data_IF_556953108465
#
_entry.id   IF_556953108465
#
_cell.length_a   1.000
_cell.length_b   1.000
_cell.length_c   1.000
_cell.angle_alpha   90.00
_cell.angle_beta   90.00
_cell.angle_gamma   90.00
#
_symmetry.space_group_name_H-M   'P 1'
#
loop_
_entity.id
_entity.type
_entity.pdbx_description
1 polymer ?
#
# COMPACT_ATOMS: atom_id res chain seq x y z
N UNK A 1 -0.27 -13.65 -16.75
CA UNK A 1 -0.32 -12.69 -16.00
C UNK A 1 1.02 -12.93 -14.92
N UNK A 2 1.40 -12.00 -15.64
CA UNK A 2 3.05 -12.03 -14.13
C UNK A 2 2.70 -12.37 -12.42
N UNK A 3 2.25 -13.48 -11.80
CA UNK A 3 1.90 -13.40 -10.25
C UNK A 3 2.71 -12.87 -9.31
N UNK A 4 2.04 -12.13 -8.65
CA UNK A 4 2.61 -10.74 -7.85
C UNK A 4 2.84 -11.66 -6.45
N UNK A 5 2.71 -12.96 -5.92
CA UNK A 5 2.88 -13.92 -4.98
C UNK A 5 4.13 -14.31 -5.46
N UNK A 6 4.65 -15.19 -6.46
CA UNK A 6 5.96 -15.59 -6.97
C UNK A 6 6.95 -15.16 -7.24
N UNK A 7 6.91 -12.90 -7.43
CA UNK A 7 7.62 -12.32 -7.48
C UNK A 7 8.22 -12.13 -6.00
N UNK A 8 7.46 -11.85 -4.86
CA UNK A 8 7.37 -12.29 -3.44
C UNK A 8 8.04 -13.09 -2.90
N UNK A 9 7.78 -14.31 -3.33
CA UNK A 9 8.46 -15.48 -3.15
C UNK A 9 9.78 -15.44 -3.42
N UNK A 10 9.89 -15.14 -4.88
CA UNK A 10 11.24 -14.89 -5.70
C UNK A 10 12.49 -13.79 -4.51
N UNK A 11 11.92 -12.93 -4.68
CA UNK A 11 12.57 -12.02 -3.65
C UNK A 11 13.28 -11.96 -2.07
N UNK A 12 12.43 -12.97 -1.99
CA UNK A 12 12.56 -13.21 -0.76
C UNK A 12 13.50 -14.19 -0.18
N UNK A 13 13.85 -15.13 -1.21
CA UNK A 13 14.68 -16.29 -1.67
C UNK A 13 15.82 -15.49 -2.33
N UNK A 14 16.01 -13.95 -2.74
CA UNK A 14 17.33 -13.69 -2.99
C UNK A 14 17.67 -12.94 -1.91
N UNK A 15 16.79 -12.34 -0.56
CA UNK A 15 17.60 -11.84 0.56
C UNK A 15 17.94 -12.91 1.30
N UNK A 16 17.06 -14.04 1.34
CA UNK A 16 18.21 -15.47 1.84
C UNK A 16 19.07 -15.69 1.96
N UNK A 17 19.74 -15.73 0.54
CA UNK A 17 20.67 -16.04 -0.27
C UNK A 17 22.01 -14.92 -0.15
N UNK A 18 23.61 -15.45 0.19
CA UNK A 18 24.56 -14.14 0.58
C UNK A 18 24.77 -14.20 -1.19
N UNK A 19 24.58 -15.12 -1.59
CA UNK A 19 25.25 -15.07 -3.27
C UNK A 19 24.33 -15.18 -4.46
N UNK A 20 22.84 -14.36 -4.70
CA UNK A 20 21.85 -15.11 -5.69
C UNK A 20 21.90 -15.32 -6.89
N UNK A 21 21.85 -16.70 -7.59
CA UNK A 21 21.52 -16.84 -8.71
C UNK A 21 20.42 -16.25 -9.41
N UNK A 22 20.02 -15.27 -9.58
CA UNK A 22 18.80 -14.52 -10.55
C UNK A 22 18.32 -15.45 -11.65
N UNK A 23 19.35 -15.96 -12.12
CA UNK A 23 18.40 -17.04 -13.34
C UNK A 23 17.61 -18.12 -13.02
N UNK A 24 18.73 -18.39 -11.65
CA UNK A 24 17.87 -19.89 -11.28
C UNK A 24 16.62 -19.61 -10.24
N UNK A 25 16.42 -18.87 -9.64
CA UNK A 25 15.48 -18.51 -8.62
C UNK A 25 14.30 -17.41 -9.74
N UNK A 26 14.68 -17.19 -11.25
CA UNK A 26 13.69 -16.86 -11.81
C UNK A 26 13.07 -18.15 -12.80
N UNK A 27 14.25 -19.29 -12.85
CA UNK A 27 13.17 -20.34 -13.41
C UNK A 27 12.69 -21.02 -12.59
N UNK A 28 12.91 -21.40 -11.13
CA UNK A 28 12.22 -21.55 -10.62
C UNK A 28 10.74 -21.38 -10.02
N UNK A 29 10.31 -20.25 -10.51
CA UNK A 29 9.15 -19.52 -10.16
C UNK A 29 8.13 -18.95 -11.40
N UNK A 30 8.99 -19.57 -12.96
CA UNK A 30 8.44 -19.00 -13.93
C UNK A 30 8.71 -17.95 -14.17
N UNK A 31 9.18 -17.30 -13.77
CA UNK A 31 9.80 -15.57 -14.00
C UNK A 31 10.60 -15.65 -15.28
N UNK A 32 9.94 -13.92 -15.76
CA UNK A 32 11.77 -13.72 -16.81
C UNK A 32 12.67 -13.03 -16.06
N UNK A 33 14.06 -13.26 -15.77
CA UNK A 33 14.84 -12.80 -15.31
C UNK A 33 15.20 -11.53 -15.28
N UNK A 34 14.67 -10.74 -16.55
CA UNK A 34 14.91 -9.10 -16.63
C UNK A 34 13.88 -8.44 -15.54
N UNK A 35 12.39 -8.84 -15.09
CA UNK A 35 11.55 -8.89 -14.46
C UNK A 35 11.67 -8.86 -12.62
N UNK A 36 12.81 -9.95 -12.26
CA UNK A 36 12.88 -10.37 -11.12
C UNK A 36 14.11 -9.21 -10.51
N UNK A 37 15.36 -9.10 -11.89
CA UNK A 37 16.57 -8.17 -11.61
C UNK A 37 16.38 -6.91 -11.36
N UNK A 38 14.80 -6.12 -12.17
CA UNK A 38 14.28 -4.80 -12.35
C UNK A 38 13.47 -4.95 -10.53
N UNK A 39 12.58 -5.84 -10.39
CA UNK A 39 12.11 -5.86 -8.89
C UNK A 39 12.96 -5.60 -7.71
N UNK A 40 14.04 -6.29 -7.82
CA UNK A 40 15.02 -6.41 -6.81
C UNK A 40 15.89 -5.44 -6.70
N UNK A 41 16.33 -4.59 -8.00
CA UNK A 41 16.97 -3.06 -8.29
C UNK A 41 16.27 -2.06 -7.70
N UNK A 42 14.46 -2.48 -7.41
CA UNK A 42 13.80 -1.24 -6.69
C UNK A 42 13.17 -0.43 -8.45
N UNK A 43 13.56 -1.08 -9.48
CA UNK A 43 13.74 -0.12 -10.82
C UNK A 43 11.85 -0.26 -10.78
N UNK A 44 11.28 -1.18 -10.35
CA UNK A 44 9.64 -1.48 -10.92
C UNK A 44 9.22 -1.75 -9.70
N UNK A 45 7.91 -1.26 -9.46
CA UNK A 45 7.49 -1.89 -8.48
C UNK A 45 6.00 -2.63 -9.20
N UNK A 46 5.14 -3.06 -7.77
CA UNK A 46 3.74 -3.91 -8.40
C UNK A 46 3.01 -2.59 -8.79
N UNK A 47 2.45 -3.38 -9.60
CA UNK A 47 0.96 -2.60 -10.19
C UNK A 47 0.25 -2.03 -9.01
N UNK A 48 -0.08 -3.02 -7.84
CA UNK A 48 -1.31 -3.59 -6.95
C UNK A 48 -0.79 -2.10 -6.16
N UNK A 49 0.39 -2.28 -5.63
CA UNK A 49 1.18 -1.12 -4.74
C UNK A 49 1.19 0.11 -5.38
N UNK A 50 1.91 0.36 -6.43
CA UNK A 50 1.33 1.70 -7.36
C UNK A 50 -0.38 1.98 -7.13
N UNK A 51 -1.35 1.24 -7.66
CA UNK A 51 -2.46 2.05 -7.63
C UNK A 51 -2.82 2.02 -6.40
N UNK A 52 -2.35 1.52 -5.34
CA UNK A 52 -2.77 1.79 -4.03
C UNK A 52 -2.18 2.94 -3.26
N UNK A 53 -0.99 3.66 -3.80
CA UNK A 53 -0.29 4.59 -3.41
C UNK A 53 -0.76 5.99 -3.99
N UNK A 54 -1.42 6.23 -5.55
CA UNK A 54 -1.84 6.84 -6.28
C UNK A 54 -3.59 6.98 -6.19
N UNK A 55 -4.02 5.73 -5.21
CA UNK A 55 -5.72 6.07 -5.20
C UNK A 55 -5.37 6.48 -3.25
N UNK A 56 -4.63 6.16 -2.55
CA UNK A 56 -4.42 6.88 -1.63
C UNK A 56 -4.74 8.10 -1.29
N UNK A 57 -6.36 8.72 -0.99
CA UNK A 57 -6.13 10.63 -1.14
C UNK A 57 -5.11 10.96 -0.36
N UNK A 58 -4.96 10.10 1.15
CA UNK A 58 -4.31 10.61 2.16
C UNK A 58 -2.58 9.62 2.27
N UNK A 59 -1.60 10.44 2.79
CA UNK A 59 -0.37 9.82 2.90
C UNK A 59 -0.39 9.47 4.39
N UNK A 60 1.13 8.54 4.47
CA UNK A 60 1.18 7.94 5.63
C UNK A 60 0.81 9.22 6.82
N UNK A 61 1.27 10.52 6.58
CA UNK A 61 1.39 11.51 8.13
C UNK A 61 -0.01 11.68 8.38
N UNK A 62 -0.90 12.26 6.72
CA UNK A 62 -2.09 12.55 7.12
C UNK A 62 -2.84 11.99 7.65
N UNK A 63 -3.35 10.34 7.11
CA UNK A 63 -3.39 9.25 7.94
C UNK A 63 -3.47 9.27 9.42
N UNK A 64 -1.98 9.64 10.04
CA UNK A 64 -1.69 9.55 10.85
C UNK A 64 -2.43 10.78 11.99
N UNK A 65 -2.25 12.09 11.50
CA UNK A 65 -3.10 12.76 11.52
C UNK A 65 -4.62 12.51 12.04
N UNK A 66 -5.40 11.99 11.16
CA UNK A 66 -7.25 11.60 11.01
C UNK A 66 -7.07 10.77 12.28
N UNK A 67 -6.08 9.50 12.19
CA UNK A 67 -6.49 8.53 13.06
C UNK A 67 -6.73 9.50 14.26
N UNK A 68 -5.27 10.01 14.70
CA UNK A 68 -5.33 10.84 16.00
C UNK A 68 -6.31 11.54 16.55
N UNK A 69 -6.97 12.49 15.09
CA UNK A 69 -7.98 13.03 15.71
C UNK A 69 -9.30 12.45 15.53
N UNK A 70 -9.83 11.10 15.53
CA UNK A 70 -10.44 10.02 15.37
C UNK A 70 -10.79 9.59 16.93
N UNK A 71 -8.93 9.63 17.36
CA UNK A 71 -9.10 8.62 18.92
C UNK A 71 -9.39 9.88 19.71
N UNK A 72 -8.41 10.68 19.87
CA UNK A 72 -8.89 12.26 20.22
C UNK A 72 -10.36 12.30 21.01
N UNK A 73 -11.10 12.23 19.87
CA UNK A 73 -13.14 12.30 20.02
C UNK A 73 -13.90 11.05 20.62
N UNK A 74 -13.30 9.57 20.43
CA UNK A 74 -13.83 8.32 20.52
C UNK A 74 -13.37 8.63 22.57
N UNK A 75 -12.16 9.15 22.83
CA UNK A 75 -11.74 8.86 24.12
C UNK A 75 -12.83 9.62 25.12
N UNK A 76 -13.15 10.97 24.25
CA UNK A 76 -14.20 11.26 24.96
C UNK A 76 -15.74 11.15 24.78
N UNK A 77 -15.77 10.24 24.26
CA UNK A 77 -17.06 9.66 24.65
C UNK A 77 -18.24 10.27 23.03
N UNK A 78 -17.36 10.85 22.12
CA UNK A 78 -18.07 11.51 21.19
C UNK A 78 -18.28 10.34 20.16
N UNK A 79 -19.49 9.97 19.84
CA UNK A 79 -19.47 8.65 18.40
C UNK A 79 -18.83 9.46 17.25
N UNK A 80 -18.09 9.38 16.41
CA UNK A 80 -17.68 9.35 14.89
C UNK A 80 -18.81 8.74 14.36
N UNK A 81 -19.35 9.59 13.61
CA UNK A 81 -20.31 9.06 12.24
C UNK A 81 -19.36 9.23 10.77
N UNK A 82 -19.39 7.99 9.96
CA UNK A 82 -18.48 8.22 8.73
C UNK A 82 -18.70 9.25 7.65
N UNK A 83 -19.85 10.48 8.21
CA UNK A 83 -19.81 11.97 7.56
C UNK A 83 -18.57 12.72 7.83
N UNK A 84 -18.30 12.66 9.56
CA UNK A 84 -17.22 13.06 10.26
C UNK A 84 -15.82 12.87 9.72
N UNK A 85 -15.59 11.79 9.94
CA UNK A 85 -14.12 10.95 9.09
C UNK A 85 -13.81 11.63 7.35
N UNK A 86 -14.84 11.62 6.99
CA UNK A 86 -15.15 12.38 5.83
C UNK A 86 -14.43 13.62 5.47
N UNK A 87 -15.31 14.34 6.52
CA UNK A 87 -14.77 16.06 6.19
C UNK A 87 -13.69 16.25 7.13
N UNK A 88 -13.29 15.62 7.89
CA UNK A 88 -11.60 15.69 8.38
C UNK A 88 -10.48 15.36 7.60
N UNK A 89 -10.74 14.44 7.04
CA UNK A 89 -9.86 13.84 5.44
C UNK A 89 -10.03 14.92 4.28
N UNK A 90 -11.35 15.29 3.55
CA UNK A 90 -11.44 16.64 3.12
C UNK A 90 -10.49 18.11 3.55
N UNK A 91 -10.53 17.88 4.87
CA UNK A 91 -9.88 19.65 5.39
C UNK A 91 -8.26 19.06 5.56
N UNK A 92 -8.05 17.80 5.70
CA UNK A 92 -6.76 17.44 5.82
C UNK A 92 -6.19 17.58 4.12
N UNK A 93 -7.32 17.61 3.05
CA UNK A 93 -6.13 17.25 1.50
C UNK A 93 -6.62 18.37 0.60
N UNK A 94 -7.29 18.92 1.48
CA UNK A 94 -8.16 20.64 1.15
C UNK A 94 -8.63 20.27 -0.37
N UNK A 95 -9.16 19.03 -0.83
CA UNK A 95 -10.41 18.61 -2.11
C UNK A 95 -11.30 17.51 -1.28
N UNK A 96 -12.62 17.59 -2.30
CA UNK A 96 -13.24 16.51 -2.09
C UNK A 96 -13.21 14.62 -2.37
N UNK A 97 -13.27 14.02 -1.12
CA UNK A 97 -13.09 12.44 -1.38
C UNK A 97 -14.59 11.93 -1.82
N UNK A 98 -14.42 10.29 -2.78
CA UNK A 98 -14.72 10.33 -3.23
C UNK A 98 -16.52 9.48 -2.15
N UNK A 99 -17.33 9.40 -2.40
CA UNK A 99 -18.57 8.93 -1.82
C UNK A 99 -18.36 7.59 -0.94
N UNK A 100 -17.61 6.88 -1.70
CA UNK A 100 -17.84 5.61 -0.69
C UNK A 100 -16.12 5.42 -0.18
N UNK A 101 -15.14 6.44 0.13
CA UNK A 101 -14.16 6.78 0.29
C UNK A 101 -14.07 6.34 2.09
N UNK A 102 -14.27 6.45 2.69
CA UNK A 102 -14.91 6.08 4.08
C UNK A 102 -14.66 4.76 4.80
N UNK A 103 -15.23 3.58 3.93
CA UNK A 103 -15.75 2.59 3.64
C UNK A 103 -14.44 1.90 2.92
N UNK A 104 -13.50 2.41 1.85
CA UNK A 104 -12.80 2.15 1.51
C UNK A 104 -11.48 2.35 2.78
N UNK A 105 -11.68 3.12 3.29
CA UNK A 105 -10.54 3.95 3.93
C UNK A 105 -10.42 3.12 5.36
N UNK A 106 -11.65 1.65 6.11
CA UNK A 106 -11.90 1.38 6.63
C UNK A 106 -11.70 -0.59 6.47
N UNK A 107 -11.20 -0.52 5.17
CA UNK A 107 -10.96 -1.89 4.76
C UNK A 107 -9.31 -2.13 4.86
N UNK A 108 -8.77 -0.99 4.76
CA UNK A 108 -7.13 -0.62 4.37
C UNK A 108 -6.34 -1.94 5.63
#
# INVERSE_FOLDING_TARGET
MVNEEDIKAALAEIELSEDPNYREIARKFKLTHTTLLRRAKGLTRSRADFQSEINQNLNNIQEYILIKQINYLTDRGIPLISKMVKNFAEEIIGHEVGKNWVSDFCKC
#
